data_IF_843330419532
#
_entry.id   IF_843330419532
#
_cell.length_a   1.000
_cell.length_b   1.000
_cell.length_c   1.000
_cell.angle_alpha   90.00
_cell.angle_beta   90.00
_cell.angle_gamma   90.00
#
_symmetry.space_group_name_H-M   'P 1'
#
loop_
_entity.id
_entity.type
_entity.pdbx_description
1 polymer ?
#
# COMPACT_ATOMS: atom_id res chain seq x y z
N UNK A 1 -3.54 -25.14 -12.55
CA UNK A 1 -4.18 -23.85 -11.77
C UNK A 1 -3.21 -23.53 -10.87
N UNK A 2 -3.21 -22.31 -10.70
CA UNK A 2 -2.40 -21.70 -9.23
C UNK A 2 -3.20 -22.46 -7.97
N UNK A 3 -2.67 -23.35 -7.19
CA UNK A 3 -2.90 -23.80 -5.79
C UNK A 3 -3.75 -22.53 -5.06
N UNK A 4 -5.17 -22.65 -4.72
CA UNK A 4 -5.69 -21.62 -3.54
C UNK A 4 -3.87 -21.78 -2.14
N UNK A 5 -3.23 -20.98 -2.40
CA UNK A 5 -2.69 -20.70 -1.26
C UNK A 5 -3.88 -19.51 -0.40
N UNK A 6 -4.04 -19.98 0.84
CA UNK A 6 -4.80 -19.09 1.99
C UNK A 6 -4.19 -18.24 2.16
N UNK A 7 -3.63 -17.63 1.90
CA UNK A 7 -2.50 -16.60 2.75
C UNK A 7 -3.19 -15.75 3.92
N UNK A 8 -2.40 -15.56 5.03
CA UNK A 8 -2.79 -14.96 6.02
C UNK A 8 -2.43 -13.28 6.00
N UNK A 9 -1.71 -12.79 5.01
CA UNK A 9 -1.04 -11.66 4.82
C UNK A 9 -0.82 -11.63 3.46
N UNK A 10 -1.41 -10.74 2.60
CA UNK A 10 -0.89 -10.06 1.40
C UNK A 10 -0.52 -8.75 1.29
N UNK A 11 0.76 -8.38 1.17
CA UNK A 11 1.28 -7.14 0.81
C UNK A 11 1.22 -6.25 -0.64
N UNK A 12 0.55 -5.35 -0.74
CA UNK A 12 0.28 -4.94 -2.06
C UNK A 12 1.44 -3.23 -1.91
N UNK A 13 2.19 -2.99 -2.82
CA UNK A 13 2.83 -2.33 -3.15
C UNK A 13 2.85 -2.08 -4.42
N UNK A 14 2.14 -0.97 -5.35
CA UNK A 14 2.24 -0.74 -6.64
C UNK A 14 1.57 0.95 -6.87
N UNK A 15 1.32 1.30 -7.88
CA UNK A 15 1.07 2.50 -8.34
C UNK A 15 2.18 3.19 -8.73
N UNK A 16 3.55 3.17 -7.98
CA UNK A 16 4.73 3.69 -8.98
C UNK A 16 5.36 3.93 -10.05
N UNK A 17 4.82 2.81 -10.65
CA UNK A 17 4.76 3.09 -12.50
C UNK A 17 3.72 4.12 -12.98
N UNK A 18 2.31 4.26 -12.28
CA UNK A 18 1.32 5.27 -12.92
C UNK A 18 1.93 6.10 -12.11
N UNK A 19 2.89 7.10 -11.96
CA UNK A 19 3.31 8.48 -11.11
C UNK A 19 4.17 8.98 -12.68
N UNK A 20 3.67 10.00 -12.71
CA UNK A 20 3.92 10.68 -14.14
C UNK A 20 4.96 12.14 -13.32
N UNK A 21 5.72 12.57 -13.95
CA UNK A 21 6.65 13.52 -13.27
C UNK A 21 5.87 14.91 -12.89
N UNK A 22 5.10 15.20 -13.50
CA UNK A 22 4.15 16.53 -12.70
C UNK A 22 2.40 16.23 -12.34
N UNK A 23 2.57 14.64 -11.75
CA UNK A 23 1.18 14.33 -12.30
C UNK A 23 1.01 13.11 -10.98
N UNK A 24 0.18 13.65 -9.79
CA UNK A 24 -0.37 12.16 -8.95
C UNK A 24 -1.25 11.33 -9.71
N UNK A 25 -1.54 10.16 -8.89
CA UNK A 25 -2.56 8.89 -9.52
C UNK A 25 -3.63 9.91 -9.70
N UNK A 26 -4.22 10.03 -10.56
CA UNK A 26 -5.94 10.48 -11.05
C UNK A 26 -6.94 9.28 -11.61
N UNK A 27 -7.98 9.85 -11.49
CA UNK A 27 -9.38 8.97 -12.23
C UNK A 27 -9.00 7.38 -12.31
N UNK A 28 -9.28 6.88 -13.66
CA UNK A 28 -8.89 5.56 -14.12
C UNK A 28 -7.93 5.15 -12.82
N UNK A 29 -6.63 5.59 -12.77
CA UNK A 29 -5.69 4.81 -11.86
C UNK A 29 -6.28 4.64 -10.41
N UNK A 30 -6.65 5.25 -9.66
CA UNK A 30 -7.51 5.55 -8.27
C UNK A 30 -8.54 4.18 -8.84
N UNK A 31 -9.47 4.34 -9.60
CA UNK A 31 -10.87 3.48 -9.94
C UNK A 31 -9.91 1.87 -10.29
N UNK A 32 -9.08 2.02 -10.60
CA UNK A 32 -8.46 0.58 -11.03
C UNK A 32 -7.85 0.15 -9.57
N UNK A 33 -7.29 1.09 -8.64
CA UNK A 33 -6.66 0.55 -7.22
C UNK A 33 -8.01 0.26 -6.71
N UNK A 34 -9.10 1.05 -6.48
CA UNK A 34 -10.23 0.32 -5.69
C UNK A 34 -10.63 -0.58 -5.66
N UNK A 35 -10.69 -1.56 -7.54
CA UNK A 35 -11.32 -2.33 -7.82
C UNK A 35 -10.98 -3.55 -7.29
N UNK A 36 -9.30 -3.04 -7.11
CA UNK A 36 -8.57 -4.28 -7.23
C UNK A 36 -8.39 -4.58 -5.86
N UNK A 37 -8.42 -3.68 -5.25
CA UNK A 37 -8.71 -3.79 -3.11
C UNK A 37 -10.16 -4.36 -2.84
N UNK A 38 -11.04 -4.24 -3.62
CA UNK A 38 -12.77 -5.02 -3.30
C UNK A 38 -12.36 -6.18 -4.25
N UNK A 39 -11.88 -6.10 -5.12
CA UNK A 39 -11.50 -7.97 -5.62
C UNK A 39 -11.15 -8.44 -4.71
N UNK A 40 -9.98 -7.77 -4.38
CA UNK A 40 -8.86 -8.75 -2.85
C UNK A 40 -9.62 -9.11 -2.19
N UNK A 41 -10.38 -8.21 -1.37
CA UNK A 41 -11.33 -8.60 -0.23
C UNK A 41 -12.32 -9.48 -0.28
N UNK A 42 -12.87 -9.61 -1.71
CA UNK A 42 -13.96 -10.51 -2.16
C UNK A 42 -13.30 -11.82 -2.45
N UNK A 43 -12.13 -12.20 -3.08
CA UNK A 43 -11.63 -13.63 -3.42
C UNK A 43 -10.41 -13.94 -2.50
N UNK A 44 -10.02 -13.12 -1.50
CA UNK A 44 -9.04 -13.65 -0.63
C UNK A 44 -10.20 -14.58 0.71
N UNK A 45 -9.73 -14.98 1.63
CA UNK A 45 -10.16 -15.68 2.71
C UNK A 45 -10.66 -14.59 3.79
N UNK A 46 -11.68 -14.90 4.41
CA UNK A 46 -11.84 -13.68 5.54
C UNK A 46 -10.83 -13.44 6.54
N UNK A 47 -10.38 -14.63 6.77
CA UNK A 47 -8.80 -14.14 7.40
C UNK A 47 -7.69 -13.84 7.25
N UNK A 48 -7.35 -13.54 5.87
CA UNK A 48 -6.77 -12.48 4.90
C UNK A 48 -6.54 -11.50 5.20
N UNK A 49 -5.61 -10.60 5.96
CA UNK A 49 -5.16 -9.54 6.09
C UNK A 49 -4.61 -9.28 4.44
N UNK A 50 -4.69 -7.89 4.54
CA UNK A 50 -4.29 -6.66 3.18
C UNK A 50 -3.40 -5.90 4.08
N UNK A 51 -2.24 -5.86 3.80
CA UNK A 51 -1.38 -4.62 3.96
C UNK A 51 -0.91 -3.55 3.01
N UNK A 52 -1.52 -2.32 2.30
CA UNK A 52 -1.11 -1.37 1.51
C UNK A 52 0.00 -0.66 1.93
N UNK A 53 0.94 -0.53 1.46
CA UNK A 53 2.13 0.34 1.69
C UNK A 53 2.02 1.65 0.45
N UNK A 54 2.55 2.42 1.29
CA UNK A 54 2.87 3.89 0.67
C UNK A 54 4.04 3.98 -0.30
N UNK A 55 3.61 4.57 -1.32
CA UNK A 55 4.72 4.78 -2.52
C UNK A 55 6.35 6.00 -1.55
N UNK A 56 7.36 5.23 -2.60
CA UNK A 56 8.31 6.32 -2.28
C UNK A 56 8.52 7.41 -2.92
N UNK A 57 9.45 8.24 -2.26
CA UNK A 57 9.63 9.28 -3.28
C UNK A 57 10.57 8.74 -4.37
N UNK A 58 10.70 9.62 -5.80
CA UNK A 58 11.10 9.63 -7.02
C UNK A 58 12.25 10.58 -7.38
N UNK A 59 13.27 10.61 -7.82
CA UNK A 59 13.72 11.81 -8.66
C UNK A 59 12.87 12.07 -9.67
N UNK A 60 12.26 11.88 -10.35
CA UNK A 60 11.83 12.18 -11.73
C UNK A 60 10.36 12.89 -11.53
N UNK A 61 10.16 12.35 -9.84
CA UNK A 61 8.15 12.65 -9.74
C UNK A 61 8.30 14.14 -8.88
N UNK A 62 7.39 15.18 -9.00
CA UNK A 62 7.60 15.95 -7.81
C UNK A 62 6.78 15.33 -6.30
N UNK A 63 7.76 15.79 -5.39
CA UNK A 63 7.50 14.73 -4.24
C UNK A 63 6.39 14.99 -3.75
N UNK A 64 5.24 16.47 -4.25
CA UNK A 64 3.89 17.25 -3.95
C UNK A 64 3.08 15.71 -4.79
N UNK A 65 3.22 15.40 -5.98
CA UNK A 65 2.37 14.34 -6.20
C UNK A 65 2.29 13.38 -5.65
N UNK A 66 3.61 12.33 -5.29
CA UNK A 66 3.36 11.45 -4.77
C UNK A 66 2.86 11.44 -3.14
N UNK A 67 2.92 12.65 -2.63
CA UNK A 67 2.54 13.08 -1.41
C UNK A 67 0.75 12.85 -1.37
N UNK A 68 0.46 13.12 -2.62
CA UNK A 68 -1.23 13.50 -2.97
C UNK A 68 -1.35 12.40 -3.57
N UNK A 69 -0.79 10.92 -3.98
CA UNK A 69 -1.14 10.03 -4.34
C UNK A 69 -1.27 9.08 -3.37
N UNK A 70 -0.37 9.39 -2.36
CA UNK A 70 -0.48 8.46 -1.12
C UNK A 70 -1.67 8.55 -0.14
N UNK A 71 -2.15 9.92 -0.40
CA UNK A 71 -2.79 10.67 0.30
C UNK A 71 -4.82 10.11 -0.20
N UNK A 72 -4.45 10.07 -1.36
CA UNK A 72 -5.65 9.20 -2.15
C UNK A 72 -6.21 8.02 -2.08
N UNK A 73 -4.38 7.28 -2.07
CA UNK A 73 -4.63 5.82 -1.76
C UNK A 73 -5.59 5.86 -0.21
N UNK A 74 -4.67 5.95 0.34
CA UNK A 74 -5.13 6.53 1.83
C UNK A 74 -6.80 6.37 2.26
N UNK A 75 -7.18 7.44 1.51
CA UNK A 75 -8.72 7.74 1.42
C UNK A 75 -9.60 6.75 0.93
N UNK A 76 -9.48 6.15 -0.10
CA UNK A 76 -9.66 4.46 -0.66
C UNK A 76 -9.77 3.63 0.34
N UNK A 77 -8.75 3.27 1.08
CA UNK A 77 -8.95 2.66 2.23
C UNK A 77 -9.62 2.87 3.35
N UNK A 78 -9.41 4.16 3.62
CA UNK A 78 -10.02 4.31 4.54
C UNK A 78 -11.62 4.26 4.47
N UNK A 79 -12.46 4.56 3.28
CA UNK A 79 -13.63 4.40 2.61
C UNK A 79 -13.96 2.68 2.29
N UNK A 80 -13.23 2.29 1.89
CA UNK A 80 -13.37 0.55 1.92
C UNK A 80 -13.38 -0.29 2.76
N UNK A 81 -13.02 0.48 4.40
CA UNK A 81 -12.98 -0.21 5.64
C UNK A 81 -14.47 0.48 6.35
N UNK A 82 -15.22 1.85 6.13
CA UNK A 82 -15.91 2.31 6.39
C UNK A 82 -17.30 1.76 6.15
N UNK A 83 -16.92 1.38 4.43
CA UNK A 83 -18.19 0.59 3.99
C UNK A 83 -18.54 -0.99 4.27
N UNK A 84 -17.40 -1.25 4.77
CA UNK A 84 -17.72 -2.61 5.26
C UNK A 84 -18.30 -3.03 6.20
N UNK A 85 -18.03 -1.89 7.12
CA UNK A 85 -18.31 -1.83 9.22
C UNK A 85 -19.76 -1.63 8.72
N UNK A 86 -20.68 -2.66 8.18
CA UNK A 86 -22.10 -2.54 8.77
C UNK A 86 -22.52 -3.92 9.72
N UNK A 87 -21.42 -4.53 9.74
CA UNK A 87 -21.90 -5.45 10.90
C UNK A 87 -20.64 -6.00 12.12
N UNK A 88 -21.07 -5.67 13.09
CA UNK A 88 -20.71 -5.91 14.41
C UNK A 88 -19.24 -5.60 14.80
N UNK A 89 -18.45 -5.04 14.09
CA UNK A 89 -16.98 -4.74 14.93
C UNK A 89 -16.12 -3.35 14.10
N UNK A 90 -16.08 -2.51 14.71
CA UNK A 90 -15.40 -1.36 14.08
C UNK A 90 -14.23 -1.41 14.15
N UNK A 91 -13.36 -2.73 15.34
CA UNK A 91 -12.18 -3.06 15.20
C UNK A 91 -11.44 -3.52 14.55
N UNK A 92 -12.00 -4.91 13.32
CA UNK A 92 -11.50 -5.59 12.58
C UNK A 92 -11.33 -5.50 10.97
N UNK A 93 -10.56 -4.42 10.39
CA UNK A 93 -10.77 -4.33 9.07
C UNK A 93 -9.36 -5.06 8.93
N UNK A 94 -9.41 -5.57 7.90
CA UNK A 94 -8.80 -6.58 6.99
C UNK A 94 -8.13 -5.44 6.08
N UNK A 95 -8.31 -4.33 5.50
CA UNK A 95 -7.11 -3.49 5.05
C UNK A 95 -6.39 -2.52 5.67
N UNK A 96 -5.09 -2.83 5.92
CA UNK A 96 -4.24 -2.40 6.48
C UNK A 96 -3.63 -1.08 5.94
N UNK A 97 -2.85 0.02 6.30
CA UNK A 97 -2.20 1.26 5.71
C UNK A 97 -1.25 1.02 6.38
N UNK A 98 0.04 1.31 5.42
CA UNK A 98 1.22 1.82 6.01
C UNK A 98 2.06 2.70 5.26
N UNK A 99 2.37 3.76 6.11
CA UNK A 99 3.06 5.30 5.72
C UNK A 99 4.70 4.38 4.70
N UNK A 100 4.96 5.11 4.02
CA UNK A 100 6.18 5.01 3.34
C UNK A 100 7.33 5.93 5.25
N UNK A 101 8.03 4.58 5.09
CA UNK A 101 9.21 4.99 6.04
C UNK A 101 9.95 6.82 5.55
N UNK A 102 9.49 7.56 6.62
CA UNK A 102 9.95 8.84 6.49
C UNK A 102 11.48 9.05 6.61
N UNK A 103 12.28 8.07 6.71
CA UNK A 103 13.44 8.50 6.95
C UNK A 103 14.27 7.74 5.24
N UNK A 104 13.43 7.32 4.61
CA UNK A 104 13.43 6.93 2.91
C UNK A 104 13.58 7.94 2.21
N UNK A 105 14.66 8.80 2.09
CA UNK A 105 15.32 10.00 1.18
C UNK A 105 15.25 9.48 0.12
N UNK A 106 15.53 10.83 -1.30
CA UNK A 106 16.13 10.76 -2.32
C UNK A 106 17.37 9.78 -2.48
N UNK A 107 18.56 10.41 -1.97
CA UNK A 107 19.56 9.88 -1.47
C UNK A 107 19.74 8.31 -1.05
N UNK A 108 18.77 7.84 -1.13
CA UNK A 108 18.15 6.09 -0.53
C UNK A 108 18.00 5.65 -1.92
N UNK A 109 18.12 6.55 -2.72
CA UNK A 109 17.29 5.47 -4.73
C UNK A 109 18.61 5.37 -5.09
N UNK A 110 19.00 4.01 -5.83
CA UNK A 110 19.90 3.56 -6.64
C UNK A 110 20.10 3.89 -8.08
N UNK A 111 18.49 4.59 -8.26
CA UNK A 111 18.14 5.25 -9.39
C UNK A 111 17.02 6.13 -9.45
N UNK A 112 16.21 6.17 -10.13
CA UNK A 112 15.10 7.55 -10.12
C UNK A 112 13.97 6.69 -9.11
N UNK A 113 14.22 5.35 -8.60
CA UNK A 113 12.98 5.00 -8.50
C UNK A 113 13.23 3.84 -7.50
N UNK A 114 13.98 3.29 -7.66
CA UNK A 114 14.37 2.09 -6.93
C UNK A 114 15.56 2.07 -5.79
N UNK A 115 14.86 1.99 -4.67
CA UNK A 115 16.06 1.98 -3.72
C UNK A 115 17.11 1.36 -3.61
N UNK A 116 18.36 1.98 -3.17
CA UNK A 116 19.65 1.63 -2.79
C UNK A 116 20.02 0.90 -1.36
N UNK A 117 20.79 -0.05 -1.01
CA UNK A 117 20.76 -1.29 -0.40
C UNK A 117 20.31 -0.75 1.46
N UNK A 118 20.55 0.60 1.59
CA UNK A 118 20.65 1.12 3.23
C UNK A 118 18.69 1.24 2.82
N UNK A 119 18.31 1.82 1.58
CA UNK A 119 16.76 1.98 1.44
C UNK A 119 16.18 0.92 1.79
N UNK A 120 16.97 -0.25 1.67
CA UNK A 120 16.04 -1.60 1.29
C UNK A 120 15.84 -2.08 2.85
N UNK A 121 17.01 -1.86 3.54
CA UNK A 121 17.27 -1.92 5.08
C UNK A 121 15.99 -1.53 6.12
N UNK A 122 15.91 -0.05 5.64
CA UNK A 122 15.49 0.63 6.43
C UNK A 122 14.03 0.48 6.31
N UNK A 123 13.39 -0.22 4.81
CA UNK A 123 12.23 -0.23 4.81
C UNK A 123 12.15 -1.89 4.92
N UNK A 124 12.59 -2.71 4.95
CA UNK A 124 12.60 -4.24 5.61
C UNK A 124 12.15 -4.36 6.84
N UNK A 125 12.92 -3.03 7.69
CA UNK A 125 12.85 -3.02 9.33
C UNK A 125 11.52 -2.84 9.58
N UNK A 126 11.18 -1.56 8.86
CA UNK A 126 9.41 -1.14 9.07
C UNK A 126 8.43 -2.28 8.58
N UNK A 127 8.31 -2.76 7.35
CA UNK A 127 7.80 -3.95 6.76
C UNK A 127 7.52 -4.97 7.69
N UNK A 128 9.00 -5.61 8.07
CA UNK A 128 8.81 -6.84 9.24
C UNK A 128 8.17 -6.36 10.32
N UNK A 129 8.23 -5.01 11.07
CA UNK A 129 7.48 -4.93 12.10
C UNK A 129 6.06 -4.98 12.30
N UNK A 130 5.91 -4.45 10.51
CA UNK A 130 4.39 -4.14 10.83
C UNK A 130 3.92 -5.25 10.18
N UNK A 131 4.41 -6.47 9.60
CA UNK A 131 4.05 -7.84 8.96
C UNK A 131 3.65 -8.78 10.76
N UNK A 132 4.73 -8.46 11.43
CA UNK A 132 4.89 -9.23 13.00
C UNK A 132 3.38 -8.72 13.67
N UNK A 133 3.13 -7.13 13.73
CA UNK A 133 1.91 -7.31 14.35
C UNK A 133 0.79 -7.42 13.87
N UNK A 134 0.73 -7.12 12.30
CA UNK A 134 -0.73 -7.96 11.99
C UNK A 134 -0.88 -9.57 12.11
N UNK A 135 -0.23 -10.36 11.78
CA UNK A 135 -0.01 -11.83 12.07
C UNK A 135 -0.32 -12.43 13.46
N UNK A 136 0.02 -11.15 14.49
CA UNK A 136 0.54 -12.00 15.88
C UNK A 136 -0.98 -11.24 16.24
N UNK A 137 -1.80 -10.67 15.75
CA UNK A 137 -3.05 -10.29 16.34
C UNK A 137 -4.14 -11.23 15.89
#
# INVERSE_FOLDING_TARGET
>A
MLKAKNPKLVVIQIGTNNLQPKRSLHGLHLDNYRLLLQASLRLLPTQTQILVTGLFKRKDVDEQCVLQSNMDIKQIINTINTQETDRQAKENYRVHWMEPPAEIQQDHLADNVHLNLYGYQIWDDKLYSKIQQLLNT
#
